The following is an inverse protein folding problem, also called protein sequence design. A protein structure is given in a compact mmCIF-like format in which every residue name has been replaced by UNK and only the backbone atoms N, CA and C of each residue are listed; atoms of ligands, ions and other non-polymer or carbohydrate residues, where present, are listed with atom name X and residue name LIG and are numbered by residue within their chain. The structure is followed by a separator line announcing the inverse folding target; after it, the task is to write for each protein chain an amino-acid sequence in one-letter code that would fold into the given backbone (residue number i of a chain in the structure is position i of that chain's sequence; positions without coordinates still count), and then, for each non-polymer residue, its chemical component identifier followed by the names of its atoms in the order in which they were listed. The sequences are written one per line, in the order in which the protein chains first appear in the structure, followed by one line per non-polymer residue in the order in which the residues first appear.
data_IF_946929152540
#
_entry.id   IF_946929152540
#
_cell.length_a   1.000
_cell.length_b   1.000
_cell.length_c   1.000
_cell.angle_alpha   90.00
_cell.angle_beta   90.00
_cell.angle_gamma   90.00
#
_symmetry.space_group_name_H-M   'P 1'
#
loop_
_entity.id
_entity.type
_entity.pdbx_description
1 polymer ?
#
# COMPACT_ATOMS: atom_id res chain seq x y z
N UNK A 1 -13.19 18.85 0.45
CA UNK A 1 -12.14 18.76 -0.32
C UNK A 1 -11.02 19.10 -0.43
N UNK A 2 -10.30 19.65 -0.26
CA UNK A 2 -9.09 20.36 0.25
C UNK A 2 -7.84 19.56 -0.20
N UNK A 3 -8.21 18.05 -0.07
CA UNK A 3 -6.53 17.11 0.04
C UNK A 3 -5.95 17.83 -1.41
N UNK A 4 -4.16 18.04 -1.06
CA UNK A 4 -3.27 18.22 -2.09
C UNK A 4 -3.57 17.44 -3.34
N UNK A 5 -3.69 17.65 -4.47
CA UNK A 5 -3.11 16.54 -5.33
C UNK A 5 -2.01 15.33 -5.22
N UNK A 6 -1.11 15.49 -4.62
CA UNK A 6 -0.04 14.61 -3.87
C UNK A 6 -0.47 13.79 -2.83
N UNK A 7 -0.77 14.27 -2.36
CA UNK A 7 -1.33 14.06 -1.00
C UNK A 7 -2.37 12.76 -1.73
N UNK A 8 -3.84 13.10 -2.40
CA UNK A 8 -4.72 12.33 -2.80
C UNK A 8 -3.86 11.14 -3.51
N UNK A 9 -2.89 11.20 -4.40
CA UNK A 9 -2.20 9.95 -5.16
C UNK A 9 -1.68 9.08 -4.37
N UNK A 10 -1.18 9.47 -3.22
CA UNK A 10 -0.43 8.52 -2.40
C UNK A 10 -1.75 7.93 -1.11
N UNK A 11 -2.74 8.67 -1.15
CA UNK A 11 -3.99 7.87 -0.56
C UNK A 11 -4.80 6.93 -1.41
N UNK A 12 -4.78 7.02 -2.86
CA UNK A 12 -5.17 6.32 -3.79
C UNK A 12 -4.27 4.81 -3.79
N UNK A 13 -2.73 5.14 -4.26
CA UNK A 13 -2.34 3.93 -3.97
C UNK A 13 -1.95 3.14 -2.45
N UNK A 14 -2.13 3.53 -1.35
CA UNK A 14 -1.92 2.96 -0.42
C UNK A 14 -3.59 2.13 -0.41
N UNK A 15 -4.62 2.87 -0.61
CA UNK A 15 -5.75 2.00 -0.91
C UNK A 15 -5.98 0.90 -1.72
N UNK A 16 -5.27 1.13 -2.93
CA UNK A 16 -5.77 -0.08 -3.90
C UNK A 16 -4.79 -1.13 -3.18
N UNK A 17 -3.64 -0.68 -2.60
CA UNK A 17 -2.58 -1.72 -2.18
C UNK A 17 -3.52 -2.39 -0.28
N UNK A 18 -4.19 -1.82 0.29
CA UNK A 18 -4.66 -2.49 0.92
C UNK A 18 -5.47 -3.35 0.34
N UNK A 19 -6.95 -3.14 -0.23
CA UNK A 19 -7.46 -4.23 -1.34
C UNK A 19 -6.77 -4.64 -1.64
N UNK A 20 -5.58 -4.92 -2.37
CA UNK A 20 -4.95 -6.15 -2.56
C UNK A 20 -4.26 -7.21 -1.77
N UNK A 21 -3.71 -6.87 -0.42
CA UNK A 21 -3.28 -7.00 0.09
C UNK A 21 -4.47 -8.57 0.82
N UNK A 22 -5.85 -7.28 1.18
CA UNK A 22 -6.85 -8.36 1.85
C UNK A 22 -7.83 -8.87 0.87
N UNK A 23 -7.70 -8.84 -0.56
CA UNK A 23 -8.79 -9.41 -1.44
C UNK A 23 -7.86 -10.49 -2.49
N UNK A 24 -6.81 -10.66 -2.34
CA UNK A 24 -5.93 -11.15 -3.46
C UNK A 24 -4.82 -11.88 -2.40
N UNK A 25 -4.21 -12.98 -3.11
CA UNK A 25 -3.14 -13.32 -2.85
C UNK A 25 -1.70 -12.97 -3.21
N UNK A 26 -1.63 -11.95 -3.82
CA UNK A 26 -0.36 -11.40 -4.21
C UNK A 26 0.38 -11.37 -3.38
N UNK A 27 1.48 -11.52 -3.23
CA UNK A 27 2.53 -10.95 -2.43
C UNK A 27 3.34 -10.03 -2.43
N UNK A 28 3.88 -9.27 -1.36
CA UNK A 28 3.52 -7.72 -0.77
C UNK A 28 4.57 -7.13 -2.29
N UNK A 29 5.61 -7.96 -3.17
CA UNK A 29 6.36 -7.38 -4.22
C UNK A 29 5.72 -7.20 -4.84
N UNK A 30 4.15 -8.32 -5.13
CA UNK A 30 3.68 -7.96 -6.66
C UNK A 30 2.41 -6.94 -6.11
N UNK A 31 1.84 -6.67 -5.06
CA UNK A 31 1.20 -5.85 -4.62
C UNK A 31 1.82 -4.40 -4.66
N UNK A 32 3.01 -4.49 -4.26
CA UNK A 32 3.94 -3.28 -4.61
C UNK A 32 4.13 -2.37 -6.23
N UNK A 33 4.83 -3.53 -6.86
CA UNK A 33 4.50 -3.19 -8.46
C UNK A 33 3.15 -2.93 -8.98
N UNK A 34 1.86 -3.55 -8.70
CA UNK A 34 0.98 -3.39 -9.02
C UNK A 34 0.26 -1.64 -9.14
N UNK A 35 0.67 -1.19 -8.01
CA UNK A 35 0.26 -0.11 -7.22
C UNK A 35 1.46 1.06 -7.82
N UNK A 36 2.75 0.14 -8.79
CA UNK A 36 3.25 1.83 -9.34
C UNK A 36 4.23 1.53 -8.27
N UNK A 37 4.98 1.19 -7.83
CA UNK A 37 6.12 0.85 -6.83
C UNK A 37 7.36 0.10 -7.42
N UNK A 38 8.19 0.97 -7.89
CA UNK A 38 9.19 0.16 -8.26
C UNK A 38 10.00 -1.08 -7.20
N UNK A 39 10.15 -0.25 -5.91
CA UNK A 39 11.37 -0.76 -5.22
C UNK A 39 9.81 -1.12 -4.10
N UNK A 40 10.24 -2.44 -3.53
CA UNK A 40 9.17 -2.80 -2.57
C UNK A 40 9.36 -2.72 -1.22
N UNK A 41 10.59 -2.38 -0.71
CA UNK A 41 11.04 -1.87 0.60
C UNK A 41 10.45 -0.37 0.67
N UNK A 42 10.62 0.42 -0.47
CA UNK A 42 10.39 1.84 -0.53
C UNK A 42 8.79 1.86 0.24
N UNK A 43 8.04 0.72 -0.63
CA UNK A 43 6.50 0.70 -0.83
C UNK A 43 6.23 0.11 0.76
N UNK A 44 7.01 -0.46 1.22
CA UNK A 44 6.21 -1.02 2.81
C UNK A 44 6.78 0.27 3.80
N UNK A 45 7.90 1.24 3.70
CA UNK A 45 7.93 1.99 4.69
C UNK A 45 6.65 2.75 4.37
N UNK A 46 6.58 3.16 3.11
CA UNK A 46 5.40 4.12 2.85
C UNK A 46 3.66 3.63 3.58
N UNK A 47 3.76 2.32 2.92
CA UNK A 47 2.52 1.88 4.15
C UNK A 47 2.73 1.76 5.38
N UNK A 48 3.81 1.40 5.86
CA UNK A 48 3.34 1.32 7.19
C UNK A 48 3.70 2.28 7.88
N UNK A 49 4.06 3.79 7.08
CA UNK A 49 4.07 5.11 7.89
C UNK A 49 2.62 5.60 7.69
N UNK A 50 1.77 5.38 6.61
CA UNK A 50 0.66 5.89 6.44
C UNK A 50 -0.34 4.75 6.91
N UNK A 51 -0.40 3.34 7.37
CA UNK A 51 -1.30 3.07 8.24
C UNK A 51 -1.08 2.42 9.57
N UNK A 52 0.20 2.81 9.79
CA UNK A 52 0.93 1.96 11.23
C UNK A 52 1.14 0.69 11.20
N UNK A 53 0.75 -0.22 9.79
CA UNK A 53 1.66 -1.62 10.05
C UNK A 53 2.19 -1.50 8.39
N UNK A 54 3.01 -3.31 8.70
CA UNK A 54 3.77 -3.14 7.21
C UNK A 54 2.88 -3.98 6.47
N UNK A 55 3.06 -4.20 5.32
CA UNK A 55 1.88 -5.00 4.01
C UNK A 55 1.75 -6.30 4.84
N UNK A 56 2.93 -7.01 5.53
CA UNK A 56 2.35 -8.67 5.30
C UNK A 56 2.10 -8.15 7.01
N UNK A 57 1.94 -7.38 7.76
CA UNK A 57 1.06 -7.44 9.12
C UNK A 57 -0.21 -7.13 8.90
N UNK A 58 -0.46 -6.40 7.85
CA UNK A 58 -1.76 -5.94 8.12
C UNK A 58 -2.36 -7.13 7.09
N UNK A 59 -1.92 -7.83 6.14
CA UNK A 59 -2.09 -8.94 5.55
C UNK A 59 -3.17 -10.19 6.41
N UNK A 60 -1.97 -10.31 7.61
CA UNK A 60 -2.32 -10.94 8.59
C UNK A 60 -3.34 -10.85 9.44
N UNK A 61 -3.77 -9.43 9.62
CA UNK A 61 -5.17 -9.19 10.40
C UNK A 61 -6.60 -8.81 10.05
N UNK A 62 -6.38 -9.43 8.83
CA UNK A 62 -7.75 -9.79 7.87
C UNK A 62 -8.93 -10.00 8.47
#
# INVERSE_FOLDING_TARGET
MGASPSHYHINLRMDEAKRLLRETKKSVVETALDVGYANPSHFAQLFRKETGLSPSDYRKQR
#
